data_IF_299013677107
#
_entry.id   IF_299013677107
#
_cell.length_a   1.000
_cell.length_b   1.000
_cell.length_c   1.000
_cell.angle_alpha   90.00
_cell.angle_beta   90.00
_cell.angle_gamma   90.00
#
_symmetry.space_group_name_H-M   'P 1'
#
loop_
_entity.id
_entity.type
_entity.pdbx_description
1 polymer ?
#
# COMPACT_ATOMS: atom_id res chain seq x y z
N UNK A 1 9.40 17.09 -2.82
CA UNK A 1 9.41 17.80 -4.14
C UNK A 1 8.12 18.77 -4.27
N UNK A 2 7.77 19.31 -5.24
CA UNK A 2 6.22 19.77 -5.58
C UNK A 2 5.60 18.11 -6.02
N UNK A 3 6.30 17.60 -6.95
CA UNK A 3 5.52 16.35 -6.99
C UNK A 3 4.82 15.41 -5.77
N UNK A 4 5.57 15.36 -4.70
CA UNK A 4 5.60 14.84 -3.46
C UNK A 4 4.17 15.40 -3.01
N UNK A 5 4.14 17.07 -2.93
CA UNK A 5 3.10 17.72 -2.27
C UNK A 5 1.51 17.55 -3.59
N UNK A 6 1.77 17.94 -4.68
CA UNK A 6 1.04 17.57 -5.41
C UNK A 6 0.20 16.28 -5.37
N UNK A 7 1.02 15.13 -5.06
CA UNK A 7 0.75 13.70 -4.70
C UNK A 7 -0.27 13.13 -3.31
N UNK A 8 0.37 14.25 -2.47
CA UNK A 8 -0.74 14.46 -0.77
C UNK A 8 -1.37 15.07 -1.01
N UNK A 9 -1.79 16.36 -2.08
CA UNK A 9 -3.04 17.10 -2.09
C UNK A 9 -4.23 16.09 -2.90
N UNK A 10 -3.63 15.02 -3.49
CA UNK A 10 -4.89 13.92 -4.66
C UNK A 10 -5.01 12.81 -3.76
N UNK A 11 -4.88 12.78 -2.17
CA UNK A 11 -5.35 12.17 -1.30
C UNK A 11 -6.88 12.40 -1.02
N UNK A 12 -7.96 11.55 -1.24
CA UNK A 12 -9.46 11.80 -1.10
C UNK A 12 -10.04 10.65 -0.51
N UNK A 13 -9.81 10.43 0.79
CA UNK A 13 -10.79 9.98 1.51
C UNK A 13 -11.94 9.56 0.90
N UNK A 14 -13.11 10.24 0.88
CA UNK A 14 -14.25 10.43 0.62
C UNK A 14 -14.45 9.94 -0.64
N UNK A 15 -13.68 10.41 -1.92
CA UNK A 15 -13.61 9.37 -2.60
C UNK A 15 -12.93 8.17 -2.98
N UNK A 16 -12.14 7.42 -1.95
CA UNK A 16 -11.79 6.43 -1.99
C UNK A 16 -10.21 6.60 -2.68
N UNK A 17 -9.36 7.18 -2.97
CA UNK A 17 -8.33 7.64 -3.57
C UNK A 17 -7.14 7.56 -2.12
N UNK A 18 -6.94 6.43 -2.08
CA UNK A 18 -5.68 6.45 -0.50
C UNK A 18 -4.69 6.14 -1.22
N UNK A 19 -4.05 5.86 -2.06
CA UNK A 19 -2.92 5.46 -2.70
C UNK A 19 -2.30 6.43 -3.56
N UNK A 20 -1.05 6.45 -4.02
CA UNK A 20 -0.51 7.09 -4.81
C UNK A 20 0.88 6.70 -4.88
N UNK A 21 1.01 6.09 -6.21
CA UNK A 21 2.64 5.95 -6.72
C UNK A 21 3.21 7.01 -7.74
N UNK A 22 4.06 7.04 -7.70
CA UNK A 22 4.90 8.67 -8.41
C UNK A 22 6.13 8.20 -8.55
N UNK A 23 6.77 7.88 -9.63
CA UNK A 23 7.89 7.63 -10.12
C UNK A 23 8.72 8.98 -10.44
N UNK A 24 9.59 8.88 -10.20
CA UNK A 24 11.07 9.46 -10.47
C UNK A 24 11.94 9.26 -10.84
N UNK A 25 12.22 9.94 -12.53
CA UNK A 25 13.32 9.36 -13.16
C UNK A 25 14.19 9.93 -13.03
N UNK A 26 15.32 9.57 -12.84
CA UNK A 26 17.07 10.26 -12.39
C UNK A 26 17.80 10.17 -13.15
N UNK A 27 17.19 9.32 -14.56
CA UNK A 27 18.31 9.62 -15.58
C UNK A 27 18.49 8.43 -15.81
N UNK A 28 20.16 8.36 -17.32
CA UNK A 28 20.07 7.30 -17.66
C UNK A 28 21.13 6.40 -15.91
N UNK A 29 21.82 7.12 -15.69
CA UNK A 29 22.94 6.58 -14.41
C UNK A 29 22.62 6.42 -13.27
N UNK A 30 21.71 6.73 -12.88
CA UNK A 30 21.09 6.82 -12.05
C UNK A 30 19.85 5.46 -11.63
N UNK A 31 19.68 4.88 -10.49
CA UNK A 31 18.14 4.29 -10.34
C UNK A 31 16.89 4.81 -10.38
N UNK A 32 15.56 5.05 -10.46
CA UNK A 32 14.94 5.69 -10.45
C UNK A 32 13.84 5.77 -9.22
N UNK A 33 13.19 6.48 -8.92
CA UNK A 33 13.14 6.68 -7.18
C UNK A 33 11.44 6.66 -7.24
N UNK A 34 10.94 5.21 -6.52
CA UNK A 34 9.06 5.17 -6.54
C UNK A 34 8.60 5.54 -5.03
N UNK A 35 8.22 7.29 -5.29
CA UNK A 35 7.34 7.45 -4.24
C UNK A 35 5.82 6.80 -4.01
N UNK A 36 5.65 5.55 -2.46
CA UNK A 36 4.71 4.88 -2.56
C UNK A 36 4.05 5.88 -1.45
N UNK A 37 2.64 6.83 -1.88
CA UNK A 37 2.25 7.18 -0.44
C UNK A 37 0.91 6.72 -0.33
N UNK A 38 0.56 6.77 0.86
CA UNK A 38 -0.89 5.86 1.52
C UNK A 38 -1.30 6.50 2.39
N UNK A 39 -2.58 6.56 2.56
CA UNK A 39 -3.13 7.26 3.73
C UNK A 39 -2.97 6.71 5.01
N UNK A 40 -3.01 7.06 6.21
CA UNK A 40 -2.41 6.43 7.64
C UNK A 40 -3.87 5.87 7.62
N UNK A 41 -4.80 6.38 7.72
CA UNK A 41 -6.14 5.04 7.73
C UNK A 41 -6.41 4.01 6.75
N UNK A 42 -5.74 3.29 5.92
CA UNK A 42 -5.50 2.01 5.34
C UNK A 42 -4.48 1.63 6.02
N UNK A 43 -2.90 2.20 6.06
CA UNK A 43 -2.05 1.64 6.20
C UNK A 43 -1.31 2.07 8.12
N UNK A 44 -0.33 0.84 8.61
CA UNK A 44 0.27 1.33 9.91
C UNK A 44 1.95 0.72 9.13
N UNK A 45 2.78 0.66 10.15
CA UNK A 45 3.81 0.10 10.64
C UNK A 45 4.12 -1.24 10.04
N UNK A 46 3.11 -1.93 10.31
CA UNK A 46 3.28 -3.57 10.18
C UNK A 46 2.75 -3.55 9.00
N UNK A 47 2.02 -3.35 8.49
CA UNK A 47 1.38 -3.11 6.85
C UNK A 47 2.60 -2.92 6.25
N UNK A 48 3.69 -1.72 6.21
CA UNK A 48 4.72 -1.57 5.53
C UNK A 48 6.05 -2.94 5.19
N UNK A 49 5.74 -4.34 6.44
CA UNK A 49 6.93 -5.07 6.48
C UNK A 49 6.47 -6.47 5.52
N UNK A 50 4.67 -5.99 5.16
CA UNK A 50 4.28 -6.81 4.01
C UNK A 50 4.62 -6.05 2.67
N UNK A 51 3.82 -4.81 2.56
CA UNK A 51 3.67 -4.11 1.11
C UNK A 51 5.11 -4.03 0.36
N UNK A 52 5.48 -3.62 0.99
CA UNK A 52 7.85 -3.45 -0.07
C UNK A 52 8.13 -4.68 0.01
N UNK A 53 8.00 -5.85 0.42
CA UNK A 53 8.26 -7.26 0.29
C UNK A 53 7.14 -7.88 -0.88
N UNK A 54 6.17 -7.70 -0.98
CA UNK A 54 5.21 -8.34 -1.84
C UNK A 54 5.23 -7.38 -3.18
N UNK A 55 5.51 -5.98 -3.13
CA UNK A 55 5.67 -4.74 -4.21
C UNK A 55 6.91 -5.73 -4.76
N UNK A 56 7.67 -5.71 -4.12
CA UNK A 56 9.65 -6.34 -4.89
C UNK A 56 9.05 -7.81 -5.28
N UNK A 57 8.63 -8.54 -5.05
CA UNK A 57 8.33 -10.30 -5.73
C UNK A 57 7.28 -10.00 -6.62
N UNK A 58 6.09 -8.97 -6.74
CA UNK A 58 5.39 -8.49 -7.99
C UNK A 58 5.96 -8.05 -8.94
N UNK A 59 6.92 -7.26 -8.72
CA UNK A 59 7.51 -6.61 -9.73
C UNK A 59 8.29 -7.61 -10.51
N UNK A 60 9.23 -8.01 -9.78
CA UNK A 60 10.30 -9.37 -9.93
C UNK A 60 9.50 -10.10 -11.20
N UNK A 61 8.23 -10.62 -11.24
CA UNK A 61 7.41 -11.39 -11.37
C UNK A 61 7.02 -10.67 -13.14
N UNK A 62 6.54 -9.62 -12.88
CA UNK A 62 5.80 -8.48 -13.94
C UNK A 62 7.30 -8.38 -15.29
N UNK A 63 8.55 -7.87 -14.25
CA UNK A 63 9.73 -7.89 -15.31
C UNK A 63 10.14 -8.82 -16.22
N UNK A 64 10.38 -10.14 -15.36
CA UNK A 64 9.95 -11.61 -16.02
C UNK A 64 8.73 -12.08 -16.94
N UNK A 65 7.95 -11.04 -17.28
CA UNK A 65 7.07 -11.54 -17.50
C UNK A 65 5.83 -12.11 -17.70
N UNK A 66 6.09 -12.56 -16.41
CA UNK A 66 4.98 -13.56 -15.42
C UNK A 66 3.74 -13.05 -14.78
N UNK A 67 2.75 -13.40 -14.84
CA UNK A 67 1.53 -12.80 -13.75
C UNK A 67 2.06 -12.68 -12.30
N UNK A 68 2.24 -11.54 -11.66
CA UNK A 68 2.43 -11.71 -10.46
C UNK A 68 1.38 -12.62 -8.94
N UNK A 69 1.96 -13.42 -8.79
CA UNK A 69 1.15 -14.55 -8.22
C UNK A 69 1.28 -13.89 -6.38
N UNK A 70 0.78 -13.40 -5.79
CA UNK A 70 1.29 -13.11 -4.11
C UNK A 70 0.90 -13.78 -3.30
N UNK A 71 0.67 -14.08 -1.64
CA UNK A 71 0.30 -14.88 -0.97
C UNK A 71 -1.21 -14.27 -0.45
N UNK A 72 -2.18 -15.48 -0.35
CA UNK A 72 -3.59 -15.36 0.00
C UNK A 72 -4.02 -14.14 0.72
N UNK A 73 -4.62 -13.68 1.09
CA UNK A 73 -5.31 -13.17 2.48
C UNK A 73 -5.56 -13.44 3.46
N UNK A 74 -5.30 -13.36 4.26
CA UNK A 74 -6.15 -14.72 5.19
C UNK A 74 -7.28 -14.23 5.98
N UNK A 75 -6.97 -13.54 6.71
CA UNK A 75 -8.20 -12.07 7.53
C UNK A 75 -7.93 -10.89 6.84
N UNK A 76 -9.23 -10.38 6.33
CA UNK A 76 -9.55 -9.12 5.74
C UNK A 76 -9.62 -7.96 6.80
N UNK A 77 -9.27 -6.84 6.52
CA UNK A 77 -9.32 -5.70 7.59
C UNK A 77 -11.10 -5.48 8.22
N UNK A 78 -12.00 -5.77 7.61
CA UNK A 78 -13.39 -5.60 7.34
C UNK A 78 -14.02 -6.83 8.27
N UNK A 79 -13.22 -8.07 8.50
CA UNK A 79 -13.63 -9.24 9.12
C UNK A 79 -13.01 -8.72 10.35
N UNK A 80 -11.98 -8.35 10.61
CA UNK A 80 -10.86 -8.40 12.06
C UNK A 80 -11.85 -7.12 12.66
N UNK A 81 -12.18 -5.90 11.88
CA UNK A 81 -12.67 -4.94 12.74
C UNK A 81 -14.06 -5.24 13.10
N UNK A 82 -14.81 -6.18 12.51
CA UNK A 82 -16.38 -6.74 12.63
C UNK A 82 -16.23 -7.27 14.06
N UNK A 83 -15.32 -8.58 14.25
CA UNK A 83 -14.80 -9.11 15.22
C UNK A 83 -14.07 -8.24 16.32
N UNK A 84 -13.29 -7.78 16.14
CA UNK A 84 -13.14 -6.42 17.32
C UNK A 84 -14.24 -5.76 17.94
N UNK A 85 -15.22 -5.41 17.03
CA UNK A 85 -16.82 -5.23 17.91
C UNK A 85 -17.13 -6.03 18.28
N UNK A 86 -17.40 -6.84 18.24
CA UNK A 86 -18.15 -8.52 18.77
C UNK A 86 -17.60 -8.52 19.79
N UNK A 87 -16.15 -8.71 19.92
CA UNK A 87 -15.39 -9.00 21.26
C UNK A 87 -15.45 -8.04 22.18
N UNK A 88 -15.32 -6.55 21.76
CA UNK A 88 -15.57 -5.31 22.90
C UNK A 88 -16.76 -5.24 23.77
N UNK A 89 -17.78 -5.79 22.85
CA UNK A 89 -19.11 -6.15 23.61
C UNK A 89 -19.39 -7.37 24.19
N UNK A 90 -18.63 -7.79 24.23
CA UNK A 90 -18.90 -9.26 25.23
C UNK A 90 -18.49 -9.30 26.76
N UNK A 91 -19.53 -9.55 27.39
CA UNK A 91 -19.53 -9.42 29.26
C UNK A 91 -18.52 -10.04 29.89
N UNK A 92 -18.01 -10.10 30.52
CA UNK A 92 -16.89 -10.33 31.32
C UNK A 92 -16.95 -11.57 31.94
#
# INVERSE_FOLDING_TARGET
GRETRAARERLDLAAGDVVRAVWFDRGRDLPGVLLLLVHHLVVDGVSWRILVPDLAEAYREASGGRTPALQAVGTSFRRWSQRLTEEAARPA
#
